data_IF_601289552830
#
_entry.id   IF_601289552830
#
_cell.length_a   1.000
_cell.length_b   1.000
_cell.length_c   1.000
_cell.angle_alpha   90.00
_cell.angle_beta   90.00
_cell.angle_gamma   90.00
#
_symmetry.space_group_name_H-M   'P 1'
#
loop_
_entity.id
_entity.type
_entity.pdbx_description
1 polymer ?
#
# COMPACT_ATOMS: atom_id res chain seq x y z
N UNK A 1 -29.46 39.29 19.91
CA UNK A 1 -28.53 39.80 18.92
C UNK A 1 -27.40 39.65 19.03
N UNK A 2 -26.35 39.39 18.02
CA UNK A 2 -25.18 39.78 17.25
C UNK A 2 -24.74 41.02 16.69
N UNK A 3 -24.61 41.46 17.39
CA UNK A 3 -23.65 43.23 17.10
C UNK A 3 -23.05 42.97 15.44
N UNK A 4 -23.72 42.77 14.64
CA UNK A 4 -22.75 43.13 13.03
C UNK A 4 -22.55 44.30 13.32
N UNK A 5 -20.70 43.70 13.13
CA UNK A 5 -19.44 44.62 13.33
C UNK A 5 -20.05 45.81 11.93
N UNK A 6 -19.76 46.89 12.16
CA UNK A 6 -19.82 47.73 10.30
C UNK A 6 -18.63 47.01 9.62
N UNK A 7 -18.87 47.30 8.69
CA UNK A 7 -17.18 46.72 8.01
C UNK A 7 -16.42 48.20 7.64
N UNK A 8 -15.11 48.29 7.79
CA UNK A 8 -14.54 49.45 7.95
C UNK A 8 -13.67 48.95 6.37
N UNK A 9 -13.61 49.67 5.25
CA UNK A 9 -13.33 49.22 4.24
C UNK A 9 -11.80 49.81 4.00
N UNK A 10 -10.69 48.72 3.48
CA UNK A 10 -9.55 48.52 4.00
C UNK A 10 -9.47 47.42 4.78
N UNK A 11 -10.09 47.09 6.14
CA UNK A 11 -9.80 45.86 6.65
C UNK A 11 -10.35 44.57 5.79
N UNK A 12 -8.95 43.45 6.40
CA UNK A 12 -9.76 42.28 5.89
C UNK A 12 -8.67 41.23 7.16
N UNK A 13 -9.88 40.25 6.86
CA UNK A 13 -9.48 38.83 8.05
C UNK A 13 -8.24 37.83 7.25
N UNK A 14 -6.96 38.42 8.25
CA UNK A 14 -6.15 37.43 8.02
C UNK A 14 -6.05 36.25 8.62
N UNK A 15 -5.69 35.18 8.01
CA UNK A 15 -6.22 33.68 7.94
C UNK A 15 -5.19 33.08 8.74
N UNK A 16 -3.80 33.91 8.75
CA UNK A 16 -2.54 33.41 9.48
C UNK A 16 -2.53 33.42 10.99
N UNK A 17 -2.85 34.81 11.01
CA UNK A 17 -2.89 35.40 12.71
C UNK A 17 -4.02 35.62 13.04
N UNK A 18 -5.17 34.98 12.59
CA UNK A 18 -6.84 35.05 12.90
C UNK A 18 -7.44 36.44 13.63
N UNK A 19 -6.55 37.82 13.00
CA UNK A 19 -7.38 38.96 12.99
C UNK A 19 -7.69 39.96 12.00
N UNK A 20 -8.54 40.84 12.04
CA UNK A 20 -9.24 41.58 11.15
C UNK A 20 -7.49 42.53 11.30
N UNK A 21 -7.33 42.85 9.86
CA UNK A 21 -6.06 43.82 9.85
C UNK A 21 -6.21 44.77 8.77
N UNK A 22 -5.66 45.47 8.62
CA UNK A 22 -5.50 46.64 7.84
C UNK A 22 -4.80 46.51 6.53
N UNK A 23 -4.50 47.76 5.43
CA UNK A 23 -3.14 47.79 4.15
C UNK A 23 -1.78 47.94 4.95
N UNK A 24 -0.71 47.06 4.47
CA UNK A 24 0.34 47.33 5.17
C UNK A 24 0.90 45.96 6.06
N UNK A 25 -0.26 44.78 6.58
CA UNK A 25 0.16 43.99 7.51
C UNK A 25 1.34 43.13 7.26
N UNK A 26 1.79 42.84 8.09
CA UNK A 26 3.29 41.89 7.83
C UNK A 26 3.00 40.86 8.88
N UNK A 27 2.29 40.03 8.06
CA UNK A 27 2.31 38.64 9.17
C UNK A 27 3.66 37.65 8.83
N UNK A 28 3.90 37.12 9.54
CA UNK A 28 4.49 36.17 10.04
C UNK A 28 4.16 34.96 8.98
N UNK A 29 5.11 34.54 8.03
CA UNK A 29 4.34 33.61 6.59
C UNK A 29 5.18 31.90 7.60
N UNK A 30 4.30 31.22 7.97
CA UNK A 30 4.89 29.76 8.70
C UNK A 30 5.82 28.89 7.49
N UNK A 31 6.32 28.60 8.00
CA UNK A 31 7.04 27.64 6.65
C UNK A 31 5.74 26.57 6.20
N UNK A 32 5.92 25.87 4.86
CA UNK A 32 5.08 25.19 4.42
C UNK A 32 5.22 23.99 5.16
N UNK A 33 4.41 23.21 6.15
CA UNK A 33 4.70 21.97 6.80
C UNK A 33 4.48 21.07 5.42
N UNK A 34 5.82 20.69 4.89
CA UNK A 34 6.01 19.68 3.87
C UNK A 34 5.20 18.85 4.23
N UNK A 35 3.96 18.40 3.15
CA UNK A 35 2.84 17.21 3.64
C UNK A 35 4.24 16.17 3.21
N UNK A 36 4.60 15.05 4.51
CA UNK A 36 5.69 14.34 4.21
C UNK A 36 5.03 13.50 2.97
N UNK A 37 5.89 13.13 2.47
CA UNK A 37 5.48 12.64 0.76
C UNK A 37 5.30 11.19 1.19
N UNK A 38 4.21 10.86 0.99
CA UNK A 38 3.63 9.61 1.42
C UNK A 38 4.14 8.78 0.30
N UNK A 39 5.05 8.10 1.19
CA UNK A 39 6.08 6.88 0.89
C UNK A 39 5.06 5.70 -0.38
N UNK A 40 5.54 5.48 -1.07
CA UNK A 40 5.32 4.04 -2.11
C UNK A 40 6.14 2.90 -1.81
N UNK A 41 5.56 1.74 -2.16
CA UNK A 41 6.10 0.79 -1.83
C UNK A 41 5.75 -0.69 -2.74
N UNK A 42 7.27 -1.12 -3.19
CA UNK A 42 6.35 -2.36 -4.34
C UNK A 42 7.24 -4.10 -3.83
N UNK A 43 6.31 -4.57 -3.44
CA UNK A 43 6.53 -5.96 -2.90
C UNK A 43 6.32 -6.80 -4.22
N UNK A 44 7.80 -7.31 -4.42
CA UNK A 44 7.72 -8.56 -5.69
C UNK A 44 7.98 -9.99 -4.78
N UNK A 45 7.64 -10.60 -4.50
CA UNK A 45 7.21 -12.57 -4.40
C UNK A 45 7.20 -13.50 -5.09
N UNK A 46 7.58 -14.54 -4.50
CA UNK A 46 7.26 -15.81 -5.32
C UNK A 46 7.02 -16.91 -4.29
N UNK A 47 6.43 -17.95 -5.00
CA UNK A 47 5.71 -18.81 -3.69
C UNK A 47 6.28 -20.18 -4.15
N UNK A 48 7.39 -21.15 -3.65
CA UNK A 48 7.91 -22.14 -3.90
C UNK A 48 6.43 -22.92 -3.47
N UNK A 49 5.99 -24.39 -4.11
CA UNK A 49 4.86 -25.03 -3.89
C UNK A 49 4.90 -26.70 -3.55
N UNK A 50 4.85 -27.27 -3.02
CA UNK A 50 4.37 -28.66 -3.54
C UNK A 50 3.51 -29.04 -3.61
N UNK A 51 3.19 -30.62 -4.49
CA UNK A 51 1.91 -30.60 -5.09
C UNK A 51 1.76 -32.45 -5.39
N UNK A 52 1.86 -32.63 -3.88
CA UNK A 52 1.94 -34.03 -3.54
C UNK A 52 0.44 -34.60 -2.97
N UNK A 53 -0.25 -33.48 -2.65
CA UNK A 53 -1.82 -33.62 -2.40
C UNK A 53 -2.56 -33.97 -3.52
N UNK A 54 -3.21 -35.08 -3.48
CA UNK A 54 -4.73 -35.61 -4.36
C UNK A 54 -5.87 -34.97 -4.21
N UNK A 55 -6.21 -34.36 -4.77
CA UNK A 55 -7.88 -34.02 -4.74
C UNK A 55 -8.77 -34.93 -5.17
N UNK A 56 -9.02 -34.82 -6.61
CA UNK A 56 -9.21 -35.96 -7.47
C UNK A 56 -8.83 -36.40 -8.63
N UNK A 57 -8.85 -37.54 -8.86
CA UNK A 57 -8.47 -38.29 -10.47
C UNK A 57 -6.81 -37.62 -10.87
N UNK A 58 -6.45 -37.27 -11.97
CA UNK A 58 -5.20 -36.70 -11.76
C UNK A 58 -4.62 -35.39 -11.41
N UNK A 59 -5.88 -34.61 -10.73
CA UNK A 59 -5.56 -33.17 -9.87
C UNK A 59 -4.98 -32.85 -8.89
N UNK A 60 -4.06 -32.47 -8.81
CA UNK A 60 -3.19 -31.85 -7.53
C UNK A 60 -2.94 -30.83 -6.89
N UNK A 61 -3.15 -30.79 -5.67
CA UNK A 61 -2.97 -29.35 -4.48
C UNK A 61 -1.89 -28.60 -4.85
N UNK A 62 -1.98 -27.53 -5.02
CA UNK A 62 -0.83 -26.68 -5.02
C UNK A 62 -0.87 -26.12 -3.62
N UNK A 63 0.01 -26.51 -2.61
CA UNK A 63 0.34 -25.97 -1.12
C UNK A 63 1.96 -25.49 -1.14
N UNK A 64 1.36 -23.95 -0.75
CA UNK A 64 2.48 -23.13 -1.00
C UNK A 64 3.75 -23.59 0.36
N UNK A 65 4.69 -23.70 0.14
CA UNK A 65 5.89 -24.36 1.22
C UNK A 65 6.99 -23.55 1.80
N UNK A 66 7.06 -22.12 0.86
CA UNK A 66 8.37 -21.38 1.13
C UNK A 66 7.49 -19.88 0.25
N UNK A 67 7.35 -18.56 0.74
CA UNK A 67 7.24 -17.73 0.61
C UNK A 67 8.73 -16.66 0.27
N UNK A 68 8.82 -16.20 -0.98
CA UNK A 68 10.42 -15.29 -0.89
C UNK A 68 9.43 -13.94 -0.88
N UNK A 69 10.26 -13.27 -0.71
CA UNK A 69 9.67 -11.95 -0.67
C UNK A 69 11.28 -10.73 -0.43
N UNK A 70 10.59 -10.05 -1.77
CA UNK A 70 11.83 -8.96 -1.79
C UNK A 70 10.90 -7.01 -1.45
N UNK A 71 11.26 -6.46 -0.58
CA UNK A 71 10.54 -5.09 -0.76
C UNK A 71 11.59 -3.73 -1.21
N UNK A 72 10.56 -3.18 -2.05
CA UNK A 72 11.69 -1.59 -2.31
C UNK A 72 10.42 -0.67 -1.78
N UNK A 73 11.08 0.60 -2.10
CA UNK A 73 10.59 1.74 -1.67
C UNK A 73 10.55 2.63 -3.04
N UNK A 74 9.90 3.51 -3.15
CA UNK A 74 10.21 4.26 -4.06
C UNK A 74 11.64 4.94 -4.45
N UNK A 75 11.98 5.52 -3.23
CA UNK A 75 13.26 6.21 -3.45
C UNK A 75 14.24 5.02 -3.97
N UNK A 76 14.40 4.03 -3.44
CA UNK A 76 15.76 2.58 -3.89
C UNK A 76 14.90 1.98 -5.26
N UNK A 77 13.95 2.26 -6.02
CA UNK A 77 13.40 1.77 -7.54
C UNK A 77 14.90 2.22 -8.28
N UNK A 78 15.09 3.08 -8.58
CA UNK A 78 16.45 3.32 -9.76
C UNK A 78 17.78 3.31 -9.01
N UNK A 79 17.79 3.03 -7.78
CA UNK A 79 19.25 2.56 -6.78
C UNK A 79 19.16 1.00 -7.12
N UNK A 80 20.70 0.60 -7.02
CA UNK A 80 20.56 -0.89 -6.91
C UNK A 80 20.33 -1.62 -5.66
N UNK A 81 19.27 -3.21 -5.71
CA UNK A 81 19.07 -3.11 -4.39
C UNK A 81 19.89 -3.96 -3.79
N UNK A 82 20.94 -4.15 -4.21
CA UNK A 82 21.94 -4.56 -3.41
C UNK A 82 22.97 -3.33 -2.37
N UNK A 83 22.45 -1.82 -3.18
CA UNK A 83 23.61 -0.91 -2.84
C UNK A 83 22.76 -0.15 -1.63
N UNK A 84 21.91 0.09 -1.10
CA UNK A 84 21.33 0.49 0.15
C UNK A 84 20.17 -0.55 1.13
N UNK A 85 20.98 -1.16 2.36
CA UNK A 85 20.32 -2.03 2.84
C UNK A 85 19.13 -1.17 3.81
N UNK A 86 18.60 -0.11 3.55
CA UNK A 86 17.91 0.13 4.34
C UNK A 86 16.14 -0.45 4.36
N UNK A 87 15.62 -0.49 2.87
CA UNK A 87 14.75 -0.85 2.26
C UNK A 87 14.15 -1.94 1.72
N UNK A 88 15.37 -2.48 1.41
CA UNK A 88 15.49 -3.74 0.65
C UNK A 88 15.39 -4.95 1.38
N UNK A 89 14.43 -6.10 2.18
CA UNK A 89 14.13 -6.89 3.11
C UNK A 89 14.10 -8.17 2.30
N UNK A 90 15.26 -8.85 2.47
CA UNK A 90 14.30 -10.27 1.82
C UNK A 90 14.16 -11.12 3.10
N UNK A 91 12.78 -12.13 2.93
CA UNK A 91 11.80 -12.47 3.79
C UNK A 91 11.75 -13.77 3.44
N UNK A 92 12.17 -15.12 4.02
CA UNK A 92 11.63 -16.27 3.84
C UNK A 92 11.05 -17.04 5.10
N UNK A 93 10.05 -17.59 4.39
CA UNK A 93 9.84 -18.68 5.58
C UNK A 93 8.17 -19.46 5.50
N UNK A 94 7.77 -19.80 6.22
CA UNK A 94 5.83 -20.51 5.39
C UNK A 94 5.37 -18.96 5.24
N UNK A 95 4.55 -19.30 4.34
CA UNK A 95 3.58 -18.80 3.16
C UNK A 95 2.12 -18.08 4.01
N UNK A 96 2.13 -18.96 5.17
CA UNK A 96 0.78 -18.19 5.91
C UNK A 96 1.15 -16.47 6.42
N UNK A 97 2.25 -16.54 6.36
CA UNK A 97 2.81 -14.82 6.81
C UNK A 97 3.29 -14.51 5.82
N UNK A 98 2.19 -13.69 4.93
CA UNK A 98 2.54 -12.71 3.62
C UNK A 98 2.63 -11.35 4.52
N UNK A 99 3.11 -10.71 3.91
CA UNK A 99 3.82 -9.46 4.38
C UNK A 99 2.83 -8.27 4.59
N UNK A 100 1.43 -8.74 4.88
CA UNK A 100 0.20 -8.31 5.35
C UNK A 100 0.34 -7.31 6.95
N UNK A 101 1.37 -7.71 7.90
CA UNK A 101 1.55 -7.53 8.99
C UNK A 101 2.89 -6.14 8.64
N UNK A 102 3.65 -6.36 7.47
CA UNK A 102 4.68 -5.41 7.19
C UNK A 102 4.16 -4.31 6.69
N UNK A 103 3.24 -5.01 5.77
CA UNK A 103 1.93 -3.96 5.08
C UNK A 103 0.96 -2.91 5.92
N UNK A 104 0.95 -3.39 6.89
CA UNK A 104 0.04 -2.51 7.89
C UNK A 104 1.08 -1.66 8.73
N UNK A 105 2.45 -2.35 9.08
CA UNK A 105 3.11 -1.67 9.87
C UNK A 105 4.20 -0.64 9.37
N UNK A 106 4.37 -0.37 7.88
CA UNK A 106 5.57 0.64 7.79
C UNK A 106 5.05 2.29 6.97
N UNK A 107 3.34 2.16 7.21
CA UNK A 107 2.55 3.55 7.09
C UNK A 107 2.92 4.00 5.62
N UNK A 108 3.21 2.93 4.41
CA UNK A 108 2.79 3.60 3.15
C UNK A 108 1.26 3.83 2.42
N UNK A 109 1.67 4.45 2.23
CA UNK A 109 0.47 5.18 0.95
C UNK A 109 -0.28 4.21 0.04
N UNK A 110 0.64 3.53 -0.09
CA UNK A 110 0.10 2.41 -1.54
C UNK A 110 0.90 1.79 -1.26
N UNK A 111 0.80 -0.12 -1.54
CA UNK A 111 1.42 -0.86 -1.87
C UNK A 111 1.52 -1.91 -2.72
N UNK A 112 2.01 -1.93 -3.92
CA UNK A 112 1.79 -2.92 -4.76
C UNK A 112 2.82 -4.06 -4.72
N UNK A 113 2.05 -5.26 -4.82
CA UNK A 113 2.50 -6.58 -4.63
C UNK A 113 2.44 -6.89 -5.97
N UNK A 114 3.62 -7.67 -6.47
CA UNK A 114 4.10 -8.16 -7.91
C UNK A 114 4.24 -9.51 -7.67
N UNK A 115 3.64 -10.56 -8.21
CA UNK A 115 3.86 -12.09 -8.23
C UNK A 115 4.83 -12.32 -9.09
N UNK A 116 6.08 -13.15 -9.36
CA UNK A 116 6.69 -13.86 -10.32
C UNK A 116 5.77 -14.62 -11.41
N UNK A 117 4.20 -15.17 -10.42
CA UNK A 117 4.08 -16.33 -11.89
C UNK A 117 1.91 -15.64 -10.97
N UNK A 118 1.85 -14.65 -11.08
CA UNK A 118 0.52 -13.84 -10.70
C UNK A 118 -0.76 -14.48 -11.68
N UNK A 119 -0.16 -14.54 -12.79
CA UNK A 119 -1.13 -15.15 -14.06
C UNK A 119 -1.43 -16.67 -13.76
N UNK A 120 -0.64 -17.46 -13.32
CA UNK A 120 -0.81 -19.05 -13.00
C UNK A 120 -1.52 -19.53 -12.12
N UNK A 121 -0.98 -19.46 -10.68
CA UNK A 121 -2.11 -19.49 -9.58
C UNK A 121 -1.59 -19.11 -8.06
N UNK A 122 -0.39 -18.53 -7.97
CA UNK A 122 -0.03 -17.72 -6.51
C UNK A 122 -1.18 -17.03 -6.06
N UNK A 123 -2.31 -15.76 -7.47
CA UNK A 123 -2.68 -15.04 -6.83
C UNK A 123 -4.14 -15.53 -6.12
N UNK A 124 -4.28 -16.86 -6.37
CA UNK A 124 -5.63 -17.65 -5.89
C UNK A 124 -5.10 -18.14 -4.34
N UNK A 125 -3.51 -18.16 -3.74
CA UNK A 125 -3.59 -18.24 -2.47
C UNK A 125 -3.94 -16.79 -1.61
N UNK A 126 -3.55 -15.74 -2.58
CA UNK A 126 -3.52 -14.62 -1.93
C UNK A 126 -5.57 -14.48 -1.50
N UNK A 127 -6.23 -14.42 -2.39
CA UNK A 127 -7.43 -14.61 -2.23
C UNK A 127 -8.07 -15.51 -1.15
N UNK A 128 -7.38 -16.89 -1.30
CA UNK A 128 -7.95 -17.57 -0.15
C UNK A 128 -7.60 -17.13 1.20
N UNK A 129 -6.49 -16.92 1.13
CA UNK A 129 -6.29 -16.25 2.88
C UNK A 129 -6.64 -14.91 3.01
N UNK A 130 -7.18 -14.21 2.43
CA UNK A 130 -7.43 -12.91 2.78
C UNK A 130 -9.14 -13.29 3.12
N UNK A 131 -9.61 -14.15 2.66
CA UNK A 131 -11.25 -14.64 2.86
C UNK A 131 -11.34 -15.27 3.53
N UNK A 132 -10.27 -16.15 3.97
CA UNK A 132 -10.40 -17.37 5.36
C UNK A 132 -9.76 -16.89 6.52
N UNK A 133 -8.48 -15.87 6.50
CA UNK A 133 -8.05 -16.04 7.21
C UNK A 133 -7.99 -13.76 7.84
N UNK A 134 -8.75 -13.20 7.06
CA UNK A 134 -8.99 -11.73 7.19
C UNK A 134 -10.24 -11.79 6.74
N UNK A 135 -10.58 -10.02 7.51
CA UNK A 135 -12.16 -9.54 7.10
C UNK A 135 -11.84 -8.75 6.24
N UNK A 136 -11.02 -8.45 4.93
CA UNK A 136 -10.73 -7.93 4.33
C UNK A 136 -11.75 -8.11 3.08
N UNK A 137 -12.32 -7.02 2.29
CA UNK A 137 -13.25 -7.31 1.29
C UNK A 137 -11.87 -7.14 0.27
N UNK A 138 -12.02 -7.96 -0.58
CA UNK A 138 -11.32 -7.94 -1.64
C UNK A 138 -12.10 -7.17 -2.97
N UNK A 139 -11.86 -6.27 -4.03
CA UNK A 139 -11.91 -6.10 -5.41
C UNK A 139 -11.55 -6.63 -6.03
N UNK A 140 -11.62 -7.71 -7.12
CA UNK A 140 -11.27 -9.11 -8.00
C UNK A 140 -11.31 -8.03 -9.49
N UNK A 141 -10.45 -8.34 -10.10
CA UNK A 141 -10.20 -7.89 -11.64
C UNK A 141 -9.93 -9.35 -12.35
N UNK A 142 -10.65 -9.86 -13.08
CA UNK A 142 -10.72 -11.35 -13.95
C UNK A 142 -10.58 -11.23 -15.04
N UNK A 143 -9.84 -12.08 -16.02
CA UNK A 143 -9.88 -11.94 -17.55
C UNK A 143 -9.91 -13.54 -17.51
N UNK A 144 -11.23 -14.04 -18.33
CA UNK A 144 -11.20 -15.34 -18.28
C UNK A 144 -11.32 -15.97 -16.78
N UNK A 145 -10.67 -17.39 -16.49
CA UNK A 145 -10.36 -17.84 -15.63
C UNK A 145 -9.06 -17.29 -14.35
N UNK A 146 -8.22 -15.95 -15.15
CA UNK A 146 -7.16 -15.68 -14.61
C UNK A 146 -7.54 -14.07 -13.66
N UNK A 147 -6.88 -14.50 -12.55
CA UNK A 147 -6.99 -13.27 -11.76
C UNK A 147 -6.26 -12.06 -12.33
N UNK A 148 -6.27 -10.67 -12.64
CA UNK A 148 -5.38 -9.94 -13.03
C UNK A 148 -5.12 -8.71 -12.00
N UNK A 149 -5.89 -8.56 -11.04
CA UNK A 149 -5.93 -7.82 -9.62
C UNK A 149 -6.51 -8.00 -8.81
N UNK A 150 -5.98 -8.09 -7.39
CA UNK A 150 -6.74 -7.89 -6.35
C UNK A 150 -6.37 -6.75 -5.64
N UNK A 151 -7.29 -5.60 -5.50
CA UNK A 151 -7.54 -4.51 -4.39
C UNK A 151 -7.58 -4.83 -3.47
N UNK A 152 -7.83 -3.92 -2.34
CA UNK A 152 -8.10 -4.00 -0.76
C UNK A 152 -8.17 -2.27 -0.71
N UNK A 153 -9.52 -2.34 -0.45
CA UNK A 153 -9.57 -0.82 0.27
C UNK A 153 -8.84 -0.20 1.53
N UNK A 154 -9.40 -1.53 2.30
CA UNK A 154 -8.10 -1.69 3.80
C UNK A 154 -6.79 -1.48 3.72
N UNK A 155 -5.98 -1.07 3.76
CA UNK A 155 -4.38 -1.02 3.59
C UNK A 155 -3.77 -0.80 2.37
N UNK A 156 -4.78 -0.06 1.52
CA UNK A 156 -4.11 0.31 0.22
C UNK A 156 -3.48 -0.62 -0.76
N UNK A 157 -3.56 -1.95 -0.50
CA UNK A 157 -3.19 -2.64 -1.02
C UNK A 157 -3.29 -3.25 -2.23
N UNK A 158 -2.54 -3.63 -3.35
CA UNK A 158 -2.58 -4.20 -4.62
C UNK A 158 -2.11 -5.34 -4.85
N UNK A 159 -2.76 -6.37 -5.45
CA UNK A 159 -1.74 -7.48 -6.19
C UNK A 159 -1.89 -7.53 -7.38
N UNK A 160 -1.40 -7.73 -8.53
CA UNK A 160 -1.41 -7.30 -9.77
C UNK A 160 0.22 -8.32 -10.22
N UNK A 161 -0.45 -9.07 -11.94
CA UNK A 161 0.71 -9.12 -12.82
C UNK A 161 1.40 -8.47 -13.06
#
# INVERSE_FOLDING_TARGET
MRRIREHLCGEFYCTICRRIVTEGHICYMPPVNEKTEKKLAYIFYDNECRQDEQVSGNTFLHVPNLLVTLIVSDDCIDSSPLSSPRECVLFGGPCERIPMDYVVRTGFKMITCIAHNAKGYESNFILKMALEKTNWKPDVIMSGSKILTITFSRGNLRFTH
#
